data_IF_202748188526
#
_entry.id   IF_202748188526
#
_cell.length_a   1.000
_cell.length_b   1.000
_cell.length_c   1.000
_cell.angle_alpha   90.00
_cell.angle_beta   90.00
_cell.angle_gamma   90.00
#
_symmetry.space_group_name_H-M   'P 1'
#
loop_
_entity.id
_entity.type
_entity.pdbx_description
1 polymer ?
#
# COMPACT_ATOMS: atom_id res chain seq x y z
N UNK A 1 37.13 -1.13 13.20
CA UNK A 1 35.48 -1.59 14.00
C UNK A 1 35.28 -0.82 14.33
N UNK A 2 33.92 -0.08 14.30
CA UNK A 2 32.58 -0.87 14.08
C UNK A 2 31.82 0.09 12.90
N UNK A 3 30.22 -0.89 12.72
CA UNK A 3 29.48 -0.65 11.95
C UNK A 3 28.79 0.12 12.29
N UNK A 4 28.16 1.43 12.38
CA UNK A 4 26.71 1.77 13.05
C UNK A 4 25.43 1.66 12.43
N UNK A 5 24.48 1.18 12.99
CA UNK A 5 22.90 0.46 12.22
C UNK A 5 22.70 1.13 11.14
N UNK A 6 22.40 0.29 10.55
CA UNK A 6 21.61 0.67 9.23
C UNK A 6 20.29 1.20 9.43
N UNK A 7 19.87 2.05 10.00
CA UNK A 7 18.60 2.09 10.05
C UNK A 7 17.86 2.95 8.98
N UNK A 8 17.54 1.88 8.25
CA UNK A 8 16.73 2.45 6.59
C UNK A 8 15.81 3.32 6.89
N UNK A 9 15.83 4.36 7.35
CA UNK A 9 14.69 5.37 7.46
C UNK A 9 14.93 6.50 5.67
N UNK A 10 14.10 6.17 4.92
CA UNK A 10 14.30 6.50 3.64
C UNK A 10 14.73 8.23 3.81
N UNK A 11 15.44 8.95 3.29
CA UNK A 11 15.65 10.32 3.75
C UNK A 11 14.45 10.63 2.13
N UNK A 12 13.84 11.61 2.31
CA UNK A 12 12.92 12.62 1.48
C UNK A 12 11.24 12.23 1.41
N UNK A 13 11.13 11.85 2.53
CA UNK A 13 9.45 12.25 2.93
C UNK A 13 9.36 13.65 3.55
N UNK A 14 8.70 14.61 2.88
CA UNK A 14 8.47 15.99 3.25
C UNK A 14 7.58 15.63 4.35
N UNK A 15 7.61 16.76 5.34
CA UNK A 15 7.61 17.15 6.72
C UNK A 15 5.88 17.18 6.39
N UNK A 16 5.73 17.94 5.02
CA UNK A 16 3.83 18.37 4.64
C UNK A 16 2.73 17.00 4.59
N UNK A 17 3.39 16.20 4.10
CA UNK A 17 2.73 14.93 3.99
C UNK A 17 2.27 14.45 5.29
N UNK A 18 1.10 15.00 5.64
CA UNK A 18 -0.01 15.18 6.89
C UNK A 18 -0.81 13.81 5.96
N UNK A 19 -0.41 12.83 6.87
CA UNK A 19 -0.73 11.63 6.81
C UNK A 19 -2.76 11.81 6.86
N UNK A 20 -3.26 11.82 5.47
CA UNK A 20 -4.91 12.08 5.46
C UNK A 20 -5.27 11.73 6.34
N UNK A 21 -5.99 12.53 7.69
CA UNK A 21 -6.82 11.70 8.85
C UNK A 21 -7.56 11.10 8.68
N UNK A 22 -8.00 10.45 7.59
CA UNK A 22 -9.69 10.49 6.90
C UNK A 22 -9.18 8.75 6.03
N UNK A 23 -9.65 8.25 7.00
CA UNK A 23 -9.45 6.64 6.72
C UNK A 23 -10.77 6.82 5.56
N UNK A 24 -10.47 7.08 4.17
CA UNK A 24 -11.44 7.27 3.55
C UNK A 24 -12.49 6.20 3.41
N UNK A 25 -12.45 5.02 3.50
CA UNK A 25 -13.38 4.18 3.72
C UNK A 25 -13.43 2.80 4.93
N UNK A 26 -14.78 2.67 5.51
CA UNK A 26 -15.57 2.30 6.08
C UNK A 26 -15.10 0.90 6.25
N UNK A 27 -15.58 -0.37 6.65
CA UNK A 27 -15.52 -1.23 6.43
C UNK A 27 -16.91 -1.96 5.52
N UNK A 28 -17.91 -1.31 5.70
CA UNK A 28 -18.90 -1.04 4.57
C UNK A 28 -18.30 -0.85 2.72
N UNK A 29 -17.49 0.15 3.15
CA UNK A 29 -17.06 0.84 1.74
C UNK A 29 -15.73 -0.53 1.45
N UNK A 30 -15.26 -0.81 2.39
CA UNK A 30 -14.37 -2.37 1.92
C UNK A 30 -14.92 -3.44 0.84
N UNK A 31 -16.02 -3.49 1.38
CA UNK A 31 -17.08 -4.66 1.20
C UNK A 31 -17.32 -4.50 -0.28
N UNK A 32 -18.00 -3.58 -0.26
CA UNK A 32 -18.35 -2.97 -1.70
C UNK A 32 -17.64 -2.48 -2.83
N UNK A 33 -16.02 -2.60 -2.61
CA UNK A 33 -15.35 -2.37 -3.76
C UNK A 33 -15.07 -3.69 -3.77
N UNK A 34 -15.17 -4.80 -2.54
CA UNK A 34 -14.24 -5.84 -2.84
C UNK A 34 -15.09 -6.93 -4.04
N UNK A 35 -16.28 -6.45 -3.50
CA UNK A 35 -17.50 -7.25 -4.47
C UNK A 35 -17.09 -6.57 -5.87
N UNK A 36 -17.51 -5.45 -6.36
CA UNK A 36 -17.46 -4.77 -7.45
C UNK A 36 -16.70 -4.93 -8.58
N UNK A 37 -15.12 -4.70 -7.32
CA UNK A 37 -14.30 -5.06 -8.45
C UNK A 37 -13.61 -6.59 -8.29
N UNK A 38 -14.46 -7.60 -7.69
CA UNK A 38 -13.78 -8.75 -8.02
C UNK A 38 -12.34 -8.91 -7.15
N UNK A 39 -11.82 -7.75 -5.77
CA UNK A 39 -10.86 -8.01 -5.34
C UNK A 39 -10.54 -8.96 -4.43
N UNK A 40 -9.24 -9.93 -4.51
CA UNK A 40 -9.18 -10.58 -3.28
C UNK A 40 -8.77 -10.83 -1.76
N UNK A 41 -9.34 -11.63 -0.87
CA UNK A 41 -8.99 -11.21 0.53
C UNK A 41 -7.58 -10.19 0.38
N UNK A 42 -6.06 -11.35 -0.23
CA UNK A 42 -5.02 -10.15 -0.33
C UNK A 42 -4.55 -9.03 -0.77
N UNK A 43 -5.59 -9.00 -1.92
CA UNK A 43 -5.55 -7.43 -2.72
C UNK A 43 -6.12 -6.29 -1.56
N UNK A 44 -7.13 -7.19 -1.06
CA UNK A 44 -7.92 -5.57 -0.55
C UNK A 44 -6.61 -5.76 1.10
N UNK A 45 -6.07 -6.71 2.14
CA UNK A 45 -5.10 -5.91 2.75
C UNK A 45 -4.09 -4.98 1.96
N UNK A 46 -3.47 -5.21 0.98
CA UNK A 46 -2.35 -4.70 0.10
C UNK A 46 -2.99 -3.48 -0.24
N UNK A 47 -4.43 -3.56 -0.59
CA UNK A 47 -4.82 -2.10 -0.43
C UNK A 47 -5.07 -0.60 0.53
N UNK A 48 -5.27 -1.51 1.73
CA UNK A 48 -4.99 -0.94 2.65
C UNK A 48 -4.45 -0.45 3.46
N UNK A 49 -3.06 -1.10 3.15
CA UNK A 49 -1.99 -0.41 3.35
C UNK A 49 -1.37 0.47 2.41
N UNK A 50 -1.43 0.37 1.41
CA UNK A 50 -1.42 1.27 0.10
C UNK A 50 -2.05 2.69 0.52
N UNK A 51 -3.41 3.04 1.03
CA UNK A 51 -3.92 3.58 1.29
C UNK A 51 -3.58 4.21 2.69
N UNK A 52 -2.97 3.88 3.75
CA UNK A 52 -2.24 3.87 4.80
C UNK A 52 -1.18 4.86 4.54
N UNK A 53 -0.32 5.12 3.47
CA UNK A 53 0.66 5.57 3.02
C UNK A 53 1.88 4.45 3.07
N UNK A 54 1.90 3.26 3.30
CA UNK A 54 2.67 2.75 3.19
C UNK A 54 3.99 2.37 1.86
N UNK A 55 4.92 2.48 2.41
CA UNK A 55 6.16 1.56 0.92
C UNK A 55 6.53 0.09 0.47
N UNK A 56 6.33 -0.10 -0.49
CA UNK A 56 6.42 -1.65 -0.85
C UNK A 56 7.32 -2.35 -0.63
N UNK A 57 8.09 -1.73 0.22
CA UNK A 57 8.77 -2.64 0.64
C UNK A 57 8.23 -2.71 2.50
N UNK A 58 7.67 -1.51 3.14
CA UNK A 58 7.01 -2.08 4.68
C UNK A 58 5.86 -2.78 4.68
N UNK A 59 5.75 -3.04 3.47
CA UNK A 59 4.07 -3.67 2.95
C UNK A 59 4.23 -4.91 2.91
N UNK A 60 5.72 -5.26 2.02
CA UNK A 60 6.54 -6.75 2.18
C UNK A 60 6.75 -7.24 3.55
N UNK A 61 7.32 -6.21 4.22
CA UNK A 61 8.27 -6.55 5.69
C UNK A 61 6.69 -7.26 6.09
N UNK A 62 5.43 -6.08 6.36
CA UNK A 62 4.52 -6.43 7.58
C UNK A 62 3.81 -7.46 7.33
N UNK A 63 4.05 -7.92 5.80
CA UNK A 63 2.74 -9.45 5.24
C UNK A 63 3.63 -10.31 5.45
N UNK A 64 5.22 -10.66 5.82
CA UNK A 64 6.07 -11.23 5.54
C UNK A 64 6.13 -12.21 3.96
N UNK A 65 6.29 -11.09 3.37
CA UNK A 65 6.49 -11.21 1.28
C UNK A 65 7.36 -11.29 0.95
N UNK A 66 7.67 -10.89 -0.62
CA UNK A 66 8.44 -10.35 -1.16
C UNK A 66 8.05 -9.44 -1.03
N UNK A 67 8.93 -8.14 -2.16
CA UNK A 67 8.19 -6.86 -2.50
C UNK A 67 7.95 -6.78 -4.56
N UNK A 68 8.58 -8.14 -4.34
CA UNK A 68 7.90 -8.29 -6.23
C UNK A 68 6.97 -8.98 -5.76
N UNK A 69 6.40 -9.74 -5.02
CA UNK A 69 4.99 -10.01 -4.92
C UNK A 69 3.78 -9.10 -4.68
N UNK A 70 4.01 -7.92 -3.82
CA UNK A 70 3.69 -6.63 -3.51
C UNK A 70 3.31 -6.22 -4.98
N UNK A 71 4.40 -5.79 -5.69
CA UNK A 71 4.40 -4.95 -6.61
C UNK A 71 3.41 -6.15 -8.00
N UNK A 72 3.29 -7.07 -8.04
CA UNK A 72 2.00 -7.98 -8.53
C UNK A 72 0.76 -7.80 -8.18
N UNK A 73 0.73 -7.95 -6.68
CA UNK A 73 -0.72 -7.39 -6.58
C UNK A 73 -1.17 -6.17 -6.58
N UNK A 74 -0.52 -4.71 -6.44
CA UNK A 74 -0.38 -3.91 -6.86
C UNK A 74 -1.22 -3.27 -8.34
N UNK A 75 -0.22 -4.29 -9.06
CA UNK A 75 -0.39 -4.09 -10.46
C UNK A 75 -2.04 -4.63 -11.02
N UNK A 76 -2.03 -6.21 -10.25
CA UNK A 76 -3.50 -6.82 -10.37
C UNK A 76 -4.69 -5.78 -9.95
N UNK A 77 -4.37 -5.19 -8.25
CA UNK A 77 -5.52 -3.85 -7.93
C UNK A 77 -5.62 -3.25 -9.05
N UNK A 78 -4.98 -1.86 -9.94
CA UNK A 78 -4.83 -1.07 -10.76
C UNK A 78 -5.45 -1.74 -11.99
N UNK A 79 -5.26 -3.27 -12.46
CA UNK A 79 -5.52 -3.78 -13.56
C UNK A 79 -7.74 -3.92 -12.91
N UNK A 80 -7.83 -4.06 -11.86
CA UNK A 80 -9.34 -4.38 -11.67
C UNK A 80 -9.80 -3.54 -11.02
N UNK A 81 -9.77 -2.88 -10.76
CA UNK A 81 -10.29 -0.96 -10.65
C UNK A 81 -9.84 -0.15 -11.60
N UNK A 82 -9.45 -0.46 -13.16
CA UNK A 82 -9.40 0.18 -14.30
C UNK A 82 -8.95 1.60 -13.71
N UNK A 83 -7.95 1.38 -13.37
CA UNK A 83 -7.21 2.86 -12.39
C UNK A 83 -5.88 2.55 -13.49
N UNK A 84 -5.74 3.29 -14.08
CA UNK A 84 -4.42 3.42 -15.17
C UNK A 84 -3.13 3.78 -14.95
N UNK A 85 -3.14 4.51 -14.02
CA UNK A 85 -1.83 5.08 -13.29
C UNK A 85 -1.97 5.13 -11.72
N UNK A 86 -1.15 5.18 -10.88
CA UNK A 86 -0.51 5.54 -9.51
C UNK A 86 -0.99 6.80 -9.42
N UNK A 87 -2.40 7.54 -9.23
CA UNK A 87 -2.61 9.12 -8.93
C UNK A 87 -0.94 9.45 -7.84
N UNK A 88 0.09 10.31 -8.50
CA UNK A 88 0.76 10.87 -7.97
C UNK A 88 0.39 11.99 -7.45
N UNK A 89 0.01 12.05 -5.97
CA UNK A 89 0.01 13.21 -5.02
C UNK A 89 1.52 12.92 -4.40
#
# INVERSE_FOLDING_TARGET
MSRLPINSQPPDVPAEFKRPSIVLLDSRRWDYLQRRYKITPRELEIAKLVCQGLSNERIADRLRIRTGTVKVHIRNIYRKTWVENKILM
#
